data_IF_469921947671
#
_entry.id   IF_469921947671
#
_cell.length_a   1.000
_cell.length_b   1.000
_cell.length_c   1.000
_cell.angle_alpha   90.00
_cell.angle_beta   90.00
_cell.angle_gamma   90.00
#
_symmetry.space_group_name_H-M   'P 1'
#
loop_
_entity.id
_entity.type
_entity.pdbx_description
1 polymer ?
#
# COMPACT_ATOMS: atom_id res chain seq x y z
N UNK A 1 -27.64 -6.34 -13.61
CA UNK A 1 -26.31 -6.74 -14.51
C UNK A 1 -24.95 -6.22 -13.65
N UNK A 2 -24.73 -7.15 -12.89
CA UNK A 2 -23.13 -6.81 -11.85
C UNK A 2 -22.29 -6.92 -12.97
N UNK A 3 -22.02 -5.76 -13.32
CA UNK A 3 -20.30 -6.23 -14.30
C UNK A 3 -18.99 -6.57 -13.59
N UNK A 4 -18.72 -7.85 -14.33
CA UNK A 4 -17.58 -8.46 -13.76
C UNK A 4 -16.30 -7.54 -13.60
N UNK A 5 -15.78 -7.64 -12.78
CA UNK A 5 -14.13 -6.85 -12.65
C UNK A 5 -13.67 -7.44 -13.20
N UNK A 6 -13.85 -8.63 -14.39
CA UNK A 6 -12.51 -9.29 -15.05
C UNK A 6 -12.58 -9.13 -16.38
N UNK A 7 -14.02 -8.24 -16.64
CA UNK A 7 -14.34 -7.49 -18.00
C UNK A 7 -14.88 -6.69 -18.18
N UNK A 8 -14.78 -5.76 -17.06
CA UNK A 8 -14.35 -4.11 -16.88
C UNK A 8 -13.85 -3.35 -17.85
N UNK A 9 -13.72 -2.14 -17.93
CA UNK A 9 -13.11 -1.09 -18.61
C UNK A 9 -11.36 -1.45 -17.88
N UNK A 10 -10.54 -0.92 -18.89
CA UNK A 10 -8.78 -1.16 -18.40
C UNK A 10 -8.61 -0.41 -17.23
N UNK A 11 -9.31 0.71 -16.87
CA UNK A 11 -9.29 1.72 -16.00
C UNK A 11 -9.49 0.70 -14.33
N UNK A 12 -10.86 0.15 -14.43
CA UNK A 12 -11.58 -0.25 -13.40
C UNK A 12 -11.33 -1.55 -13.17
N UNK A 13 -10.61 -2.38 -13.90
CA UNK A 13 -9.82 -3.49 -14.35
C UNK A 13 -8.21 -3.23 -13.16
N UNK A 14 -7.82 -2.34 -13.45
CA UNK A 14 -6.40 -1.72 -12.55
C UNK A 14 -6.94 -1.37 -11.52
N UNK A 15 -7.91 -0.70 -11.29
CA UNK A 15 -8.40 -0.14 -9.75
C UNK A 15 -8.47 -2.14 -8.73
N UNK A 16 -9.29 -2.86 -9.22
CA UNK A 16 -9.82 -3.76 -8.84
C UNK A 16 -8.32 -4.92 -8.81
N UNK A 17 -8.37 -4.55 -9.39
CA UNK A 17 -6.22 -5.41 -9.02
C UNK A 17 -5.54 -4.77 -7.85
N UNK A 18 -5.53 -3.92 -7.91
CA UNK A 18 -5.12 -2.84 -6.56
C UNK A 18 -5.58 -3.18 -5.87
N UNK A 19 -6.65 -2.91 -5.47
CA UNK A 19 -7.70 -3.05 -4.25
C UNK A 19 -7.99 -4.46 -3.63
N UNK A 20 -7.60 -5.37 -4.22
CA UNK A 20 -7.65 -6.88 -4.37
C UNK A 20 -6.30 -7.24 -3.10
N UNK A 21 -5.18 -6.55 -3.87
CA UNK A 21 -4.57 -6.69 -3.39
C UNK A 21 -3.95 -5.65 -1.65
N UNK A 22 -4.90 -4.39 -1.83
CA UNK A 22 -4.58 -3.42 -0.68
C UNK A 22 -5.26 -4.28 0.94
N UNK A 23 -6.64 -5.00 0.26
CA UNK A 23 -7.12 -5.82 0.85
C UNK A 23 -6.52 -7.26 1.57
N UNK A 24 -5.66 -7.68 0.69
CA UNK A 24 -5.48 -8.86 1.54
C UNK A 24 -3.56 -8.06 2.26
N UNK A 25 -3.24 -6.99 2.49
CA UNK A 25 -2.35 -6.33 3.24
C UNK A 25 -2.90 -6.29 4.81
N UNK A 26 -4.42 -5.30 4.33
CA UNK A 26 -5.51 -4.97 5.59
C UNK A 26 -6.03 -6.76 6.38
N UNK A 27 -6.14 -7.37 5.84
CA UNK A 27 -6.04 -9.20 6.48
C UNK A 27 -5.12 -9.26 7.12
N UNK A 28 -4.00 -9.53 6.78
CA UNK A 28 -2.59 -9.81 7.21
C UNK A 28 -2.73 -9.42 8.66
N UNK A 29 -3.46 -8.10 8.98
CA UNK A 29 -3.19 -7.37 10.90
C UNK A 29 -4.44 -7.79 11.23
N UNK A 30 -5.26 -8.87 10.74
CA UNK A 30 -6.31 -8.90 11.35
C UNK A 30 -6.39 -10.34 12.83
N UNK A 31 -6.36 -9.98 13.80
CA UNK A 31 -6.46 -10.58 14.96
C UNK A 31 -5.11 -11.11 15.94
N UNK A 32 -3.88 -10.41 15.33
CA UNK A 32 -2.97 -9.85 15.67
C UNK A 32 -2.75 -8.72 16.89
N UNK A 33 -2.10 -9.06 18.04
CA UNK A 33 -2.26 -8.12 18.96
C UNK A 33 -0.80 -7.27 18.39
N UNK A 34 -0.65 -6.22 19.10
CA UNK A 34 0.59 -4.62 18.84
C UNK A 34 1.90 -5.50 19.04
N UNK A 35 1.80 -6.16 20.03
CA UNK A 35 3.62 -7.14 19.88
C UNK A 35 3.84 -8.01 18.39
N UNK A 36 3.30 -8.70 18.18
CA UNK A 36 2.83 -9.55 17.10
C UNK A 36 2.75 -8.68 15.91
N UNK A 37 2.12 -7.41 15.68
CA UNK A 37 2.53 -6.77 14.40
C UNK A 37 3.85 -5.58 14.26
N UNK A 38 4.45 -5.26 15.18
CA UNK A 38 5.94 -4.52 14.99
C UNK A 38 7.16 -5.74 14.97
N UNK A 39 6.29 -7.02 15.80
CA UNK A 39 8.01 -8.24 15.25
C UNK A 39 8.58 -7.98 14.12
N UNK A 40 9.77 -8.04 14.34
CA UNK A 40 11.03 -8.00 13.68
C UNK A 40 11.32 -9.49 13.18
N UNK A 41 10.67 -9.81 11.81
CA UNK A 41 10.54 -11.07 11.27
C UNK A 41 11.97 -11.69 10.52
N UNK A 42 12.73 -10.48 10.28
CA UNK A 42 14.01 -10.48 9.26
C UNK A 42 14.95 -10.37 9.73
N UNK A 43 16.42 -10.52 9.48
CA UNK A 43 17.46 -9.78 10.35
C UNK A 43 17.64 -8.30 9.55
N UNK A 44 16.59 -7.64 8.32
CA UNK A 44 16.65 -6.24 8.93
C UNK A 44 15.39 -5.51 9.19
N UNK A 45 14.72 -6.29 9.98
CA UNK A 45 13.92 -5.79 11.00
C UNK A 45 12.29 -5.48 10.30
N UNK A 46 12.26 -6.32 9.37
CA UNK A 46 11.19 -6.41 8.19
C UNK A 46 9.69 -7.07 9.02
N UNK A 47 8.77 -6.05 9.49
CA UNK A 47 7.81 -6.43 10.35
C UNK A 47 6.39 -5.98 9.22
N UNK A 48 5.16 -6.33 10.02
CA UNK A 48 4.10 -6.54 9.36
C UNK A 48 3.55 -5.05 9.76
N UNK A 49 3.65 -4.01 10.52
CA UNK A 49 3.61 -3.04 10.67
C UNK A 49 4.63 -1.86 9.49
N UNK A 50 5.55 -2.32 9.70
CA UNK A 50 6.76 -1.37 8.96
C UNK A 50 5.75 -1.37 7.41
N UNK A 51 5.92 -2.63 6.67
CA UNK A 51 5.04 -2.72 5.64
C UNK A 51 3.87 -1.77 5.24
N UNK A 52 2.85 -2.09 6.29
CA UNK A 52 1.62 -1.02 5.87
C UNK A 52 1.73 0.63 5.95
N UNK A 53 2.78 1.07 7.12
CA UNK A 53 3.49 2.25 6.88
C UNK A 53 4.44 2.75 5.79
N UNK A 54 5.04 1.50 5.23
CA UNK A 54 5.77 1.93 3.88
C UNK A 54 4.74 2.01 2.44
N UNK A 55 3.96 1.00 2.79
CA UNK A 55 2.65 1.09 1.67
C UNK A 55 1.78 2.50 1.56
N UNK A 56 1.88 3.04 3.18
CA UNK A 56 0.70 4.15 3.15
C UNK A 56 1.49 5.45 2.30
N UNK A 57 3.35 5.30 2.53
CA UNK A 57 4.40 6.42 2.02
C UNK A 57 4.21 6.41 0.33
N UNK A 58 4.47 5.10 -0.13
CA UNK A 58 4.30 4.99 -1.79
C UNK A 58 2.74 5.27 -2.38
N UNK A 59 1.46 4.82 -1.40
CA UNK A 59 0.07 5.40 -1.88
C UNK A 59 0.19 6.59 -2.32
N UNK A 60 0.75 7.58 -1.32
CA UNK A 60 0.86 9.31 -1.01
C UNK A 60 1.92 9.64 -2.74
N UNK A 61 3.45 9.44 -2.76
CA UNK A 61 4.35 8.99 -3.65
C UNK A 61 3.89 9.34 -4.75
N UNK A 62 3.61 7.72 -5.26
CA UNK A 62 3.01 7.87 -6.55
C UNK A 62 1.25 8.38 -7.02
N UNK A 63 0.45 8.58 -6.35
CA UNK A 63 -0.97 8.89 -6.87
C UNK A 63 -0.79 10.30 -6.58
N UNK A 64 -0.44 11.10 -5.23
CA UNK A 64 -0.66 12.12 -4.64
C UNK A 64 0.12 12.96 -5.44
N UNK A 65 1.73 12.95 -4.76
CA UNK A 65 2.98 13.55 -5.03
C UNK A 65 3.38 13.80 -6.52
N UNK A 66 3.43 12.50 -7.25
CA UNK A 66 3.87 12.59 -8.68
C UNK A 66 2.86 13.06 -9.60
N UNK A 67 1.40 13.27 -9.15
CA UNK A 67 0.58 14.57 -9.84
C UNK A 67 -0.01 15.84 -9.45
N UNK A 68 1.41 16.45 -8.60
CA UNK A 68 1.15 17.70 -8.27
C UNK A 68 0.46 17.86 -7.25
N UNK A 69 -0.43 16.78 -6.68
CA UNK A 69 -1.47 16.69 -5.01
C UNK A 69 -0.30 17.30 -3.93
N UNK A 70 -1.26 17.53 -3.03
CA UNK A 70 -0.72 17.72 -1.68
C UNK A 70 -0.90 16.94 -0.69
N UNK A 71 0.74 16.16 -0.31
CA UNK A 71 0.33 15.42 1.05
C UNK A 71 0.39 15.93 2.05
N UNK A 72 -0.39 14.73 3.02
CA UNK A 72 -0.14 15.56 4.80
C UNK A 72 1.36 15.08 5.01
N UNK A 73 1.27 16.37 6.28
CA UNK A 73 2.75 16.15 6.54
C UNK A 73 2.98 14.75 7.68
N UNK A 74 4.52 14.31 7.05
CA UNK A 74 4.93 12.76 7.08
C UNK A 74 5.34 12.85 8.52
N UNK A 75 5.48 12.70 9.61
CA UNK A 75 6.17 12.08 10.64
C UNK A 75 7.71 11.30 10.60
N UNK A 76 7.52 10.67 9.96
CA UNK A 76 8.91 9.84 9.29
C UNK A 76 9.57 10.20 7.82
N UNK A 77 10.49 10.12 7.61
CA UNK A 77 11.47 10.30 6.76
C UNK A 77 11.13 9.23 5.47
N UNK A 78 10.61 9.34 4.11
CA UNK A 78 9.83 8.57 3.76
C UNK A 78 10.82 7.60 2.57
N UNK A 79 12.00 8.34 2.81
CA UNK A 79 13.56 7.65 1.69
C UNK A 79 14.49 7.61 2.54
N UNK A 80 14.59 6.74 4.37
CA UNK A 80 15.01 6.22 5.43
C UNK A 80 14.76 5.25 5.39
N UNK A 81 15.27 4.31 6.45
CA UNK A 81 15.00 3.08 6.99
C UNK A 81 13.89 3.44 7.71
N UNK A 82 13.51 4.54 7.80
CA UNK A 82 11.96 4.96 8.97
C UNK A 82 10.69 4.53 7.99
N UNK A 83 10.84 4.64 6.70
CA UNK A 83 9.44 3.98 6.30
C UNK A 83 9.20 2.53 5.90
N UNK A 84 10.03 1.79 6.44
CA UNK A 84 9.53 0.64 7.04
C UNK A 84 9.94 0.14 8.05
N UNK A 85 10.23 0.93 8.88
CA UNK A 85 10.19 0.73 10.50
C UNK A 85 8.87 1.03 11.20
N UNK A 86 8.08 0.28 12.14
CA UNK A 86 7.29 1.19 13.19
C UNK A 86 7.83 1.03 14.44
N UNK A 87 8.04 2.13 14.96
CA UNK A 87 8.72 2.58 16.12
C UNK A 87 7.42 2.63 17.36
N UNK A 88 8.42 2.58 18.70
CA UNK A 88 7.17 2.21 19.93
C UNK A 88 6.79 3.43 19.98
N UNK A 89 7.22 5.16 19.19
CA UNK A 89 6.42 5.67 19.77
C UNK A 89 5.30 6.23 18.69
N UNK A 90 5.12 5.08 17.62
CA UNK A 90 4.06 5.39 16.69
C UNK A 90 2.66 4.04 16.97
N UNK A 91 1.52 4.40 17.46
CA UNK A 91 0.61 3.77 17.73
C UNK A 91 0.53 2.91 16.20
N UNK A 92 -0.14 1.73 16.29
CA UNK A 92 -0.85 0.52 15.50
C UNK A 92 -1.69 1.43 14.73
N UNK A 93 -2.70 1.67 15.21
CA UNK A 93 -4.06 2.78 14.58
C UNK A 93 -3.43 3.73 14.01
N UNK A 94 -2.62 4.78 14.78
CA UNK A 94 -1.53 5.45 13.66
C UNK A 94 -1.42 5.24 12.12
N UNK A 95 -0.77 4.19 12.27
CA UNK A 95 -0.31 3.56 11.04
C UNK A 95 -1.51 3.28 10.00
N UNK A 96 -2.13 2.38 10.60
CA UNK A 96 -3.57 1.63 9.86
C UNK A 96 -4.39 2.99 8.94
N UNK A 97 -4.66 4.05 10.09
CA UNK A 97 -5.25 5.22 9.61
C UNK A 97 -4.37 5.88 8.33
N UNK A 98 -3.32 6.08 8.68
CA UNK A 98 -2.48 6.59 7.38
C UNK A 98 -2.13 5.93 6.11
N UNK A 99 -2.71 4.31 6.00
CA UNK A 99 -2.18 3.71 4.79
C UNK A 99 -4.08 4.29 4.71
N UNK A 100 -5.09 4.13 5.61
CA UNK A 100 -6.42 4.51 5.38
C UNK A 100 -6.56 6.14 4.48
N UNK A 101 -5.95 6.61 4.96
CA UNK A 101 -5.90 8.06 4.32
C UNK A 101 -5.54 8.18 2.96
N UNK A 102 -4.17 7.40 3.04
CA UNK A 102 -3.04 7.64 1.71
C UNK A 102 -4.17 6.95 0.49
N UNK A 103 -4.69 5.55 1.12
CA UNK A 103 -5.27 4.88 0.01
C UNK A 103 -6.52 5.93 -0.52
N UNK A 104 -7.48 6.31 0.38
CA UNK A 104 -8.48 7.66 -0.09
C UNK A 104 -7.94 8.49 -0.89
N UNK A 105 -6.92 9.08 -0.39
CA UNK A 105 -6.18 10.33 -1.69
C UNK A 105 -5.84 9.30 -2.88
N UNK A 106 -5.20 8.18 -2.99
CA UNK A 106 -5.38 7.67 -4.07
C UNK A 106 -6.38 7.75 -5.09
N UNK A 107 -7.16 6.98 -4.34
CA UNK A 107 -8.75 6.54 -5.25
C UNK A 107 -9.46 8.08 -5.68
N UNK A 108 -9.40 8.79 -4.95
CA UNK A 108 -9.97 10.23 -5.66
C UNK A 108 -8.64 10.53 -6.60
N UNK A 109 -7.66 11.22 -6.50
CA UNK A 109 -6.86 11.35 -7.72
C UNK A 109 -7.25 10.00 -8.97
N UNK A 110 -7.24 9.33 -8.45
CA UNK A 110 -7.71 7.90 -9.40
C UNK A 110 -9.21 8.12 -10.48
N UNK A 111 -9.95 8.69 -9.95
CA UNK A 111 -10.73 8.78 -10.47
C UNK A 111 -11.73 10.27 -11.37
N UNK A 112 -10.80 11.04 -10.48
CA UNK A 112 -10.39 12.29 -11.59
C UNK A 112 -10.16 12.14 -12.89
N UNK A 113 -8.68 11.71 -12.86
CA UNK A 113 -8.09 11.45 -14.11
C UNK A 113 -8.02 10.56 -14.93
N UNK A 114 -7.44 10.43 -16.04
CA UNK A 114 -7.34 9.57 -17.31
C UNK A 114 -6.24 8.69 -17.16
N UNK A 115 -6.00 7.77 -17.57
CA UNK A 115 -5.26 6.44 -17.79
C UNK A 115 -3.70 7.04 -18.39
N UNK A 116 -3.87 7.93 -19.22
CA UNK A 116 -2.94 8.95 -19.95
C UNK A 116 -1.93 9.99 -19.44
N UNK A 117 -2.76 10.49 -18.65
CA UNK A 117 -2.70 11.63 -17.86
C UNK A 117 -1.33 11.63 -16.91
N UNK A 118 -0.25 12.41 -17.94
CA UNK A 118 0.99 12.32 -16.78
C UNK A 118 1.37 13.22 -15.55
N UNK A 119 2.26 12.29 -14.53
CA UNK A 119 2.59 13.28 -13.67
C UNK A 119 4.21 13.17 -13.71
N UNK A 120 4.61 14.06 -13.05
CA UNK A 120 6.39 13.76 -12.70
C UNK A 120 7.07 13.39 -11.08
N UNK A 121 7.34 12.62 -10.73
CA UNK A 121 7.40 11.61 -9.47
C UNK A 121 9.06 13.03 -9.27
N UNK A 122 8.90 13.43 -8.59
CA UNK A 122 10.29 14.31 -7.92
C UNK A 122 11.76 13.85 -8.21
N UNK A 123 11.57 11.94 -8.01
CA UNK A 123 13.10 11.48 -7.64
C UNK A 123 13.31 10.76 -8.23
N UNK A 124 12.50 10.88 -10.05
CA UNK A 124 12.94 9.98 -11.28
C UNK A 124 13.18 11.26 -12.16
N UNK A 125 12.36 12.36 -12.29
CA UNK A 125 13.03 13.53 -13.34
C UNK A 125 12.22 13.14 -14.95
N UNK A 126 11.62 12.23 -15.04
CA UNK A 126 11.06 11.57 -16.05
C UNK A 126 9.34 11.62 -15.67
N UNK A 127 8.37 11.85 -16.85
CA UNK A 127 7.06 11.77 -16.66
C UNK A 127 6.52 10.20 -16.87
N UNK A 128 5.61 10.04 -15.95
CA UNK A 128 4.75 8.86 -15.92
C UNK A 128 3.61 9.11 -15.75
N UNK A 129 2.60 8.08 -16.82
CA UNK A 129 1.46 8.37 -16.99
C UNK A 129 0.65 7.66 -15.69
N UNK A 130 -0.17 7.65 -15.40
CA UNK A 130 -1.69 7.34 -14.37
C UNK A 130 -1.48 5.74 -14.83
N UNK A 131 -1.71 5.09 -16.01
CA UNK A 131 -1.78 3.62 -16.47
C UNK A 131 -0.51 3.13 -15.89
N UNK A 132 0.75 3.48 -15.91
CA UNK A 132 2.13 3.05 -15.58
C UNK A 132 2.45 3.16 -14.16
N UNK A 133 1.73 4.17 -13.49
CA UNK A 133 1.47 4.37 -12.01
C UNK A 133 1.08 3.35 -11.49
N UNK A 134 -0.56 3.02 -11.86
CA UNK A 134 -1.39 1.64 -11.10
C UNK A 134 -0.80 0.30 -11.40
N UNK A 135 -0.21 0.02 -12.71
CA UNK A 135 0.92 -1.20 -12.73
C UNK A 135 1.94 -1.42 -11.65
N UNK A 136 2.60 -0.22 -11.50
CA UNK A 136 3.84 -0.28 -10.77
C UNK A 136 3.22 -0.62 -8.90
N UNK A 137 2.15 0.43 -8.82
CA UNK A 137 1.45 0.05 -7.55
C UNK A 137 0.78 -1.56 -7.09
N UNK A 138 0.61 -1.80 -8.29
CA UNK A 138 -0.30 -3.36 -8.37
C UNK A 138 1.14 -4.12 -7.89
N UNK A 139 1.96 -3.97 -8.85
CA UNK A 139 3.47 -5.12 -8.49
C UNK A 139 4.05 -4.80 -7.49
N UNK A 140 3.87 -3.25 -6.66
CA UNK A 140 4.53 -2.82 -5.46
C UNK A 140 3.39 -3.40 -4.18
N UNK A 141 2.56 -3.42 -4.06
CA UNK A 141 1.59 -4.12 -3.43
C UNK A 141 1.44 -5.50 -3.08
N UNK A 142 1.11 -6.07 -4.12
CA UNK A 142 1.50 -7.22 -4.88
C UNK A 142 3.04 -8.38 -3.53
N UNK A 143 4.01 -7.50 -4.41
CA UNK A 143 4.90 -7.71 -3.56
C UNK A 143 4.81 -7.82 -2.00
N UNK A 144 4.80 -6.70 -1.49
CA UNK A 144 4.67 -6.28 -0.15
C UNK A 144 3.64 -7.47 0.65
N UNK A 145 2.32 -7.58 0.13
CA UNK A 145 1.64 -8.55 0.53
C UNK A 145 1.86 -10.10 0.46
N UNK A 146 2.88 -10.66 -0.69
CA UNK A 146 3.58 -11.67 -0.63
C UNK A 146 4.26 -12.07 0.82
N UNK A 147 5.54 -10.71 1.07
CA UNK A 147 6.09 -10.83 1.97
C UNK A 147 5.40 -10.86 3.46
N UNK A 148 4.31 -10.31 3.54
CA UNK A 148 3.52 -10.47 4.85
C UNK A 148 2.35 -11.61 4.66
N UNK A 149 2.29 -11.94 3.53
CA UNK A 149 2.16 -13.64 3.56
C UNK A 149 3.00 -14.71 4.62
N UNK A 150 4.62 -14.43 4.39
CA UNK A 150 5.45 -15.44 4.97
C UNK A 150 5.70 -14.74 6.03
N UNK A 151 5.50 -13.47 6.74
CA UNK A 151 5.78 -12.61 8.23
C UNK A 151 4.55 -13.58 9.16
N UNK A 152 3.31 -13.30 8.29
CA UNK A 152 1.88 -13.91 9.02
C UNK A 152 2.38 -15.35 9.36
N UNK A 153 2.45 -16.27 8.41
CA UNK A 153 3.16 -17.50 8.98
C UNK A 153 3.27 -18.10 9.93
N UNK A 154 4.95 -17.21 9.43
CA UNK A 154 6.08 -17.54 10.82
C UNK A 154 5.31 -17.06 12.12
N UNK A 155 4.68 -15.92 12.02
CA UNK A 155 3.82 -15.33 13.37
C UNK A 155 3.09 -16.25 13.92
N UNK A 156 1.93 -16.75 13.16
CA UNK A 156 0.63 -17.40 13.69
C UNK A 156 0.53 -18.73 12.83
N UNK A 157 0.98 -19.10 12.13
CA UNK A 157 0.82 -19.87 11.09
C UNK A 157 -0.16 -19.57 10.19
N UNK A 158 -0.98 -18.58 10.25
CA UNK A 158 -2.46 -18.42 9.34
C UNK A 158 -1.59 -18.57 7.69
N UNK A 159 -2.43 -18.66 7.05
CA UNK A 159 -2.13 -18.59 5.28
C UNK A 159 -3.17 -18.35 4.39
N UNK A 160 -2.95 -18.09 3.23
CA UNK A 160 -3.72 -17.30 2.27
C UNK A 160 -4.08 -16.08 2.09
N UNK A 161 -4.53 -15.68 0.82
CA UNK A 161 -4.66 -14.44 0.68
C UNK A 161 -5.67 -13.47 1.31
N UNK A 162 -7.02 -14.33 1.78
CA UNK A 162 -7.76 -13.28 1.87
C UNK A 162 -8.57 -14.80 3.18
N UNK A 163 -9.12 -13.84 4.13
CA UNK A 163 -9.74 -14.89 5.03
C UNK A 163 -11.15 -15.67 4.39
N UNK A 164 -11.04 -17.03 4.62
CA UNK A 164 -12.12 -17.99 3.73
C UNK A 164 -13.68 -17.36 4.53
N UNK A 165 -14.20 -16.67 3.39
CA UNK A 165 -15.72 -16.50 3.92
C UNK A 165 -16.29 -17.88 4.64
#
# INVERSE_FOLDING_TARGET
MTNSTYTAGEKETLRASLNHHRDAVLWKLEGLDDEQLRRPMTPTGTSLLGLVKHLGSVEYGWFVSTFGGEVEPLWFDPYSAEDMAADQGETTQQIIEFYGRARTAADRLIAERSLTDLGRPEWRGEAVSLRWVLVHMIEETARHAGHMDIVRELIDGATGAHQPG
#
